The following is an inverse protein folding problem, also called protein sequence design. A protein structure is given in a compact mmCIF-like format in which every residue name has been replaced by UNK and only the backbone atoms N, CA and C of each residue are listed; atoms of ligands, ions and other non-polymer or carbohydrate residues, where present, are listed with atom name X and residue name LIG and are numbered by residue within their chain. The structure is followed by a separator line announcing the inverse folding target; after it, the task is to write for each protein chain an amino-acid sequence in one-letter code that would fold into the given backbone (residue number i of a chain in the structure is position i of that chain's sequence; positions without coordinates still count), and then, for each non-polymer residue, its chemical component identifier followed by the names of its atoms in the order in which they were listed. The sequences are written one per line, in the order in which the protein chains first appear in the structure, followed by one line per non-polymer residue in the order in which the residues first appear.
data_IF_801791390348
#
_entry.id   IF_801791390348
#
_cell.length_a   1.000
_cell.length_b   1.000
_cell.length_c   1.000
_cell.angle_alpha   90.00
_cell.angle_beta   90.00
_cell.angle_gamma   90.00
#
_symmetry.space_group_name_H-M   'P 1'
#
loop_
_entity.id
_entity.type
_entity.pdbx_description
1 polymer ?
#
# COMPACT_ATOMS: atom_id res chain seq x y z
N UNK A 1 11.15 -38.22 3.64
CA UNK A 1 12.40 -38.63 2.55
C UNK A 1 13.69 -38.90 3.61
N UNK A 2 13.82 -40.06 3.91
CA UNK A 2 14.88 -40.55 4.59
C UNK A 2 16.19 -39.61 4.27
N UNK A 3 16.65 -39.60 2.92
CA UNK A 3 17.93 -38.93 2.57
C UNK A 3 18.10 -37.27 2.71
N UNK A 4 17.16 -37.13 2.24
CA UNK A 4 16.93 -34.89 2.52
C UNK A 4 16.19 -34.85 2.93
N UNK A 5 14.76 -35.28 3.74
CA UNK A 5 14.37 -34.82 5.07
C UNK A 5 13.06 -34.29 4.36
N UNK A 6 12.80 -34.33 2.90
CA UNK A 6 11.61 -33.66 2.56
C UNK A 6 10.50 -34.54 2.70
N UNK A 7 9.36 -34.27 3.23
CA UNK A 7 8.04 -34.83 3.11
C UNK A 7 7.53 -35.60 2.15
N UNK A 8 7.39 -36.76 2.31
CA UNK A 8 7.25 -37.63 1.66
C UNK A 8 5.98 -37.92 1.79
N UNK A 9 4.70 -37.90 0.92
CA UNK A 9 3.12 -38.34 1.28
C UNK A 9 2.96 -39.23 2.00
N UNK A 10 2.12 -39.85 2.48
CA UNK A 10 1.85 -40.84 2.98
C UNK A 10 2.04 -42.57 2.41
N UNK A 11 1.66 -42.21 0.68
CA UNK A 11 2.46 -43.19 0.30
C UNK A 11 3.92 -42.56 -0.83
N UNK A 12 5.10 -43.58 0.09
CA UNK A 12 5.71 -43.56 -0.94
C UNK A 12 5.59 -44.33 -2.21
N UNK A 13 5.82 -44.07 -3.05
CA UNK A 13 5.84 -44.95 -4.26
C UNK A 13 7.61 -45.51 -4.87
N UNK A 14 8.46 -44.55 -3.73
CA UNK A 14 10.03 -44.26 -4.22
C UNK A 14 10.75 -44.95 -2.77
N UNK A 15 10.46 -46.42 -2.88
CA UNK A 15 11.62 -46.91 -1.45
C UNK A 15 12.58 -46.61 -1.79
N UNK A 16 13.67 -46.56 -0.80
CA UNK A 16 15.22 -47.13 -1.18
C UNK A 16 15.58 -47.96 -1.27
N UNK A 17 16.65 -48.47 -2.18
CA UNK A 17 16.86 -49.85 -2.76
C UNK A 17 17.40 -50.98 -1.98
N UNK A 18 18.58 -49.74 -0.64
CA UNK A 18 19.39 -50.45 0.37
C UNK A 18 18.80 -50.76 1.49
N UNK A 19 18.40 -49.72 1.83
CA UNK A 19 17.42 -49.08 3.47
C UNK A 19 16.01 -49.47 3.51
N UNK A 20 15.24 -49.77 2.45
CA UNK A 20 13.95 -49.97 2.19
C UNK A 20 12.84 -49.04 3.00
N UNK A 21 13.92 -47.69 3.28
CA UNK A 21 12.88 -46.57 3.69
C UNK A 21 12.40 -45.68 2.74
N UNK A 22 11.51 -44.48 2.86
CA UNK A 22 10.70 -44.03 2.06
C UNK A 22 11.66 -42.80 1.91
N UNK A 23 11.63 -42.79 0.40
CA UNK A 23 12.98 -41.85 -0.14
C UNK A 23 12.03 -40.80 -1.41
N UNK A 24 12.08 -39.46 -1.46
CA UNK A 24 11.49 -38.92 -2.33
C UNK A 24 12.46 -39.11 -3.91
N UNK A 25 11.32 -38.85 -5.00
CA UNK A 25 11.80 -39.41 -6.40
C UNK A 25 13.03 -38.72 -7.23
N UNK A 26 13.55 -37.32 -6.75
CA UNK A 26 14.90 -36.88 -6.86
C UNK A 26 15.98 -38.25 -6.09
N UNK A 27 15.61 -38.33 -4.48
CA UNK A 27 17.15 -38.97 -4.11
C UNK A 27 16.93 -40.49 -5.16
N UNK A 28 15.75 -40.94 -4.97
CA UNK A 28 16.14 -42.39 -5.65
C UNK A 28 16.24 -42.23 -7.29
N UNK A 29 15.76 -41.36 -8.15
CA UNK A 29 16.88 -41.43 -9.23
C UNK A 29 18.24 -41.47 -9.14
N UNK A 30 18.90 -40.44 -8.55
CA UNK A 30 20.43 -40.50 -8.25
C UNK A 30 20.24 -41.49 -7.63
N UNK A 31 20.02 -42.17 -6.70
CA UNK A 31 20.65 -43.49 -6.53
C UNK A 31 20.67 -44.78 -7.45
N UNK A 32 19.91 -44.50 -8.33
CA UNK A 32 19.50 -45.54 -9.14
C UNK A 32 20.79 -45.33 -10.06
N UNK A 33 21.05 -43.98 -10.41
CA UNK A 33 22.29 -43.61 -11.55
C UNK A 33 23.68 -43.74 -10.94
N UNK A 34 23.85 -43.32 -9.54
CA UNK A 34 25.50 -43.23 -8.60
C UNK A 34 25.42 -44.55 -7.69
N UNK A 35 24.64 -45.35 -7.27
CA UNK A 35 24.70 -46.10 -6.45
C UNK A 35 25.50 -45.61 -5.53
N UNK A 36 25.04 -44.51 -5.24
CA UNK A 36 25.20 -44.24 -3.42
C UNK A 36 24.06 -43.27 -3.49
N UNK A 37 23.76 -42.77 -1.88
CA UNK A 37 23.15 -41.38 -1.31
C UNK A 37 23.40 -40.00 -2.05
N UNK A 38 22.11 -39.44 -2.45
CA UNK A 38 21.92 -38.09 -2.74
C UNK A 38 23.13 -37.20 -1.81
N UNK A 39 24.35 -36.50 -2.44
CA UNK A 39 24.86 -35.66 -1.44
C UNK A 39 23.91 -34.92 -1.12
N UNK A 40 23.13 -35.02 0.14
CA UNK A 40 22.31 -33.29 0.60
C UNK A 40 23.34 -33.05 0.98
N UNK A 41 23.81 -32.09 0.52
CA UNK A 41 24.64 -30.87 1.07
C UNK A 41 23.76 -30.16 2.14
N UNK A 42 24.46 -30.00 3.52
CA UNK A 42 23.97 -29.50 3.99
C UNK A 42 23.53 -28.62 4.32
N UNK A 43 22.51 -27.70 3.57
CA UNK A 43 22.35 -26.14 3.33
C UNK A 43 23.13 -25.55 4.38
N UNK A 44 23.99 -24.68 4.01
CA UNK A 44 24.51 -23.66 4.99
C UNK A 44 23.56 -23.32 5.70
N UNK A 45 23.27 -23.25 7.08
CA UNK A 45 22.14 -22.31 7.82
C UNK A 45 23.03 -21.16 8.54
N UNK A 46 22.11 -20.15 7.40
CA UNK A 46 22.99 -18.79 8.03
C UNK A 46 22.26 -18.01 9.29
N UNK A 47 22.48 -17.19 10.54
CA UNK A 47 21.73 -16.80 10.95
C UNK A 47 22.34 -15.23 10.89
N UNK A 48 20.18 -13.95 10.48
CA UNK A 48 20.82 -12.78 10.64
C UNK A 48 21.91 -12.45 11.58
N UNK A 49 22.66 -11.52 10.82
CA UNK A 49 23.33 -10.76 11.57
C UNK A 49 22.95 -9.35 12.23
N UNK A 50 21.62 -9.19 12.47
CA UNK A 50 20.85 -8.32 13.33
C UNK A 50 20.37 -8.99 14.79
N UNK A 51 21.10 -8.34 15.37
CA UNK A 51 20.91 -8.84 17.37
C UNK A 51 20.15 -9.13 17.72
N UNK A 52 18.42 -8.31 16.74
CA UNK A 52 16.97 -7.97 17.36
C UNK A 52 16.17 -9.59 16.54
N UNK A 53 16.76 -9.97 15.05
CA UNK A 53 16.37 -10.90 14.78
C UNK A 53 17.40 -12.70 14.48
N UNK A 54 16.37 -13.37 15.74
CA UNK A 54 16.58 -14.54 15.36
C UNK A 54 16.24 -15.42 14.68
N UNK A 55 16.07 -14.65 13.40
CA UNK A 55 15.88 -15.75 11.94
C UNK A 55 17.09 -16.87 11.66
N UNK A 56 16.72 -18.39 11.48
CA UNK A 56 17.76 -18.62 10.56
C UNK A 56 17.31 -19.24 9.25
N UNK A 57 18.30 -18.67 8.34
CA UNK A 57 17.91 -18.92 7.05
C UNK A 57 18.82 -20.00 6.23
N UNK A 58 18.86 -20.21 4.65
CA UNK A 58 19.10 -21.67 3.86
C UNK A 58 20.10 -20.75 3.10
N UNK A 59 20.87 -21.15 2.59
CA UNK A 59 21.72 -20.73 1.25
C UNK A 59 20.78 -20.45 0.40
N UNK A 60 20.74 -19.06 -0.35
CA UNK A 60 20.10 -18.58 -1.80
C UNK A 60 19.10 -18.36 -0.99
N UNK A 61 18.32 -17.55 0.24
CA UNK A 61 17.49 -17.17 0.93
C UNK A 61 18.32 -15.70 1.63
N UNK A 62 19.57 -15.40 1.84
CA UNK A 62 20.38 -14.70 2.67
C UNK A 62 20.13 -13.08 2.01
N UNK A 63 20.23 -11.98 2.10
CA UNK A 63 20.48 -11.04 1.55
C UNK A 63 21.54 -10.37 1.84
N UNK A 64 22.41 -9.60 1.69
CA UNK A 64 23.98 -8.91 2.17
C UNK A 64 23.43 -7.27 2.40
N UNK A 65 23.66 -7.02 3.81
CA UNK A 65 23.31 -5.28 4.06
C UNK A 65 24.04 -4.58 3.87
N UNK A 66 23.40 -3.63 2.67
CA UNK A 66 24.28 -2.55 2.46
C UNK A 66 25.25 -1.75 2.60
N UNK A 67 25.23 -1.25 4.10
CA UNK A 67 26.35 -0.78 4.71
C UNK A 67 27.14 -1.58 5.59
N UNK A 68 26.76 -2.87 6.12
CA UNK A 68 27.85 -3.61 7.21
C UNK A 68 28.48 -4.35 6.04
N UNK A 69 27.99 -4.90 5.45
CA UNK A 69 28.32 -6.52 4.11
C UNK A 69 27.67 -7.50 4.98
N UNK A 70 27.24 -7.48 6.02
CA UNK A 70 26.73 -8.65 7.14
C UNK A 70 25.39 -9.01 6.19
N UNK A 71 25.67 -10.82 6.74
CA UNK A 71 24.21 -11.61 5.87
C UNK A 71 23.45 -11.27 6.83
N UNK A 72 22.08 -10.46 6.21
CA UNK A 72 20.54 -10.38 6.76
C UNK A 72 19.44 -11.30 6.39
N UNK A 73 18.65 -11.26 6.81
CA UNK A 73 17.17 -11.70 6.58
C UNK A 73 16.54 -10.85 5.58
N UNK A 74 15.48 -11.47 4.58
CA UNK A 74 14.82 -10.86 3.83
C UNK A 74 14.21 -9.78 4.06
N UNK A 75 13.06 -9.50 5.80
CA UNK A 75 12.46 -8.78 6.32
C UNK A 75 13.39 -7.72 6.99
N UNK A 76 14.37 -8.01 7.33
CA UNK A 76 15.57 -7.06 8.11
C UNK A 76 16.35 -5.98 6.74
N UNK A 77 16.62 -6.80 5.70
CA UNK A 77 17.11 -6.26 4.41
C UNK A 77 16.16 -4.76 4.12
N UNK A 78 14.96 -5.14 3.69
CA UNK A 78 13.61 -4.48 3.61
C UNK A 78 13.79 -3.68 4.27
N UNK A 79 13.75 -3.75 5.69
CA UNK A 79 13.93 -2.67 6.65
C UNK A 79 14.41 -1.72 6.55
N UNK A 80 15.72 -2.42 6.61
CA UNK A 80 17.00 -0.99 6.46
C UNK A 80 16.65 -0.63 4.98
N UNK A 81 16.12 -0.63 4.33
CA UNK A 81 16.25 -0.30 2.65
C UNK A 81 15.17 1.29 2.90
N UNK A 82 14.16 0.77 3.34
CA UNK A 82 13.16 1.56 4.00
C UNK A 82 13.39 3.42 4.74
N UNK A 83 14.07 2.39 5.51
CA UNK A 83 15.07 3.13 6.81
C UNK A 83 15.86 4.26 6.14
N UNK A 84 16.88 4.03 5.11
CA UNK A 84 17.40 4.55 4.39
C UNK A 84 16.91 5.32 3.39
N UNK A 85 16.12 5.11 3.12
CA UNK A 85 15.04 6.15 1.77
C UNK A 85 14.73 7.17 2.85
N UNK A 86 13.44 6.66 3.93
CA UNK A 86 13.55 7.61 5.03
C UNK A 86 14.47 8.96 5.39
N UNK A 87 15.50 8.12 5.45
CA UNK A 87 17.02 9.44 5.98
C UNK A 87 17.30 10.31 4.62
N UNK A 88 17.39 9.36 3.88
CA UNK A 88 17.43 10.82 2.17
C UNK A 88 16.70 11.60 2.13
N UNK A 89 14.98 11.50 2.25
CA UNK A 89 14.42 12.09 2.06
C UNK A 89 14.32 13.67 2.67
N UNK A 90 14.55 13.05 4.27
CA UNK A 90 14.61 13.83 5.68
C UNK A 90 15.84 15.14 5.32
N UNK A 91 17.07 13.97 4.51
CA UNK A 91 18.26 14.92 4.34
C UNK A 91 18.33 15.68 2.91
N UNK A 92 17.70 15.22 1.94
CA UNK A 92 16.88 16.42 0.55
C UNK A 92 15.75 17.67 1.33
N UNK A 93 15.37 16.89 2.51
CA UNK A 93 13.83 18.40 2.71
C UNK A 93 15.32 19.34 3.50
N UNK A 94 15.71 18.61 4.32
CA UNK A 94 16.93 19.91 5.05
C UNK A 94 17.68 20.69 4.25
N UNK A 95 18.44 19.82 3.00
CA UNK A 95 19.10 20.76 2.10
C UNK A 95 18.11 21.76 1.36
N UNK A 96 16.88 21.72 0.96
CA UNK A 96 16.11 22.12 0.39
C UNK A 96 15.56 23.60 1.00
N UNK A 97 15.12 23.07 2.27
CA UNK A 97 15.24 24.72 3.59
C UNK A 97 16.05 25.37 3.55
N UNK A 98 17.76 24.63 3.15
CA UNK A 98 18.96 25.63 3.09
C UNK A 98 19.53 26.33 2.13
N UNK A 99 18.21 26.07 0.70
CA UNK A 99 18.53 26.73 -0.54
C UNK A 99 18.07 28.26 0.00
N UNK A 100 18.74 29.67 -0.48
CA UNK A 100 18.75 30.60 -0.20
C UNK A 100 17.30 30.46 -0.79
N UNK A 101 16.22 31.03 -0.05
CA UNK A 101 15.28 31.71 -0.38
C UNK A 101 15.28 32.75 -1.63
N UNK A 102 15.13 32.48 -2.89
CA UNK A 102 15.41 33.44 -3.63
C UNK A 102 14.60 34.88 -3.19
N UNK A 103 15.60 35.65 -3.21
CA UNK A 103 14.87 37.25 -2.84
C UNK A 103 14.39 37.54 -4.19
N UNK A 104 12.97 37.16 -3.81
CA UNK A 104 11.89 38.08 -4.56
C UNK A 104 11.96 38.99 -4.58
N UNK A 105 12.85 40.07 -5.19
CA UNK A 105 12.23 41.34 -5.51
C UNK A 105 10.62 41.72 -4.88
N UNK A 106 10.58 42.43 -4.43
CA UNK A 106 9.03 43.03 -3.54
C UNK A 106 8.36 43.30 -4.61
N UNK A 107 7.15 42.50 -5.01
CA UNK A 107 6.67 43.31 -6.44
C UNK A 107 6.77 44.84 -6.67
N UNK A 108 7.20 45.35 -7.30
CA UNK A 108 7.42 46.73 -7.33
C UNK A 108 5.84 47.26 -7.07
N UNK A 109 5.50 47.54 -5.90
CA UNK A 109 3.85 47.98 -5.79
C UNK A 109 3.99 48.89 -7.09
N UNK A 110 2.59 48.53 -7.81
CA UNK A 110 2.05 49.70 -8.40
C UNK A 110 1.22 50.50 -7.99
N UNK A 111 2.05 51.86 -8.45
CA UNK A 111 2.11 53.10 -7.54
C UNK A 111 0.32 52.95 -7.67
N UNK A 112 -0.08 53.43 -6.10
CA UNK A 112 -1.56 53.08 -5.60
C UNK A 112 -2.83 54.02 -6.36
N UNK A 113 -3.30 53.44 -7.11
CA UNK A 113 -4.13 54.03 -7.88
C UNK A 113 -4.86 54.77 -7.00
N UNK A 114 -4.38 56.25 -7.79
CA UNK A 114 -5.58 57.48 -6.74
C UNK A 114 -6.91 57.23 -6.47
N UNK A 115 -7.52 56.43 -6.65
CA UNK A 115 -8.67 55.98 -6.52
C UNK A 115 -8.44 55.30 -5.44
N UNK A 116 -7.47 54.75 -4.77
CA UNK A 116 -7.40 54.00 -3.67
C UNK A 116 -7.56 54.51 -2.43
N UNK A 117 -6.30 55.88 -2.83
CA UNK A 117 -6.17 56.97 -1.56
C UNK A 117 -7.72 57.48 -1.64
N UNK A 118 -8.18 58.43 -2.21
CA UNK A 118 -9.69 58.60 -2.40
C UNK A 118 -10.72 58.23 -2.22
N UNK A 119 -11.02 56.38 -2.37
CA UNK A 119 -11.65 55.99 -1.29
C UNK A 119 -11.97 55.59 0.16
N UNK A 120 -10.21 55.37 0.29
CA UNK A 120 -10.11 55.92 1.63
C UNK A 120 -10.49 56.86 2.69
N UNK A 121 -10.23 58.25 2.30
CA UNK A 121 -10.13 59.11 2.86
C UNK A 121 -12.25 59.81 2.52
N UNK A 122 -13.05 58.70 2.03
CA UNK A 122 -14.58 59.23 1.92
C UNK A 122 -14.85 57.89 3.03
N UNK A 123 -14.35 56.96 3.33
CA UNK A 123 -15.01 55.51 4.40
C UNK A 123 -14.90 56.34 5.64
N UNK A 124 -13.88 57.47 5.89
CA UNK A 124 -13.25 57.60 7.50
C UNK A 124 -12.95 59.22 7.17
N UNK A 125 -14.28 59.88 7.02
CA UNK A 125 -14.04 61.58 7.56
C UNK A 125 -13.85 61.87 8.98
N UNK A 126 -13.87 60.61 9.77
CA UNK A 126 -13.54 61.25 11.45
C UNK A 126 -12.42 61.13 12.02
N UNK A 127 -11.38 60.44 11.13
CA UNK A 127 -9.88 60.16 11.47
C UNK A 127 -9.07 61.48 10.61
N UNK A 128 -9.61 62.61 12.57
CA UNK A 128 -9.26 63.83 12.14
C UNK A 128 -7.20 63.47 12.62
N UNK A 129 -6.41 63.93 12.30
CA UNK A 129 -5.21 64.15 11.98
C UNK A 129 -4.99 64.27 13.46
N UNK A 130 -5.71 64.60 14.84
CA UNK A 130 -4.68 64.84 16.19
C UNK A 130 -4.66 63.53 16.77
N UNK A 131 -2.93 63.70 16.77
CA UNK A 131 -1.97 63.07 17.69
C UNK A 131 -1.22 61.93 16.59
N UNK A 132 -0.49 63.19 16.67
CA UNK A 132 1.18 62.62 16.08
C UNK A 132 1.43 61.95 17.57
N UNK A 133 1.55 60.67 17.75
CA UNK A 133 1.85 59.66 18.69
C UNK A 133 2.98 59.92 18.83
N UNK A 134 4.27 60.48 19.06
CA UNK A 134 5.55 60.87 19.07
C UNK A 134 6.06 59.23 18.33
N UNK A 135 7.13 59.57 17.22
CA UNK A 135 7.63 57.99 16.84
C UNK A 135 8.19 57.38 17.84
N UNK A 136 8.26 56.24 18.02
CA UNK A 136 8.50 55.71 19.52
C UNK A 136 10.03 55.42 19.20
N UNK A 137 10.89 56.32 19.96
CA UNK A 137 12.37 56.29 19.94
C UNK A 137 13.15 55.13 19.81
N UNK A 138 13.28 54.61 18.18
CA UNK A 138 13.96 53.62 17.51
C UNK A 138 14.90 53.07 18.76
N UNK A 139 15.40 53.20 19.35
CA UNK A 139 15.96 52.43 21.10
C UNK A 139 15.48 51.30 21.54
N UNK A 140 14.03 52.19 21.66
CA UNK A 140 13.03 50.83 22.60
C UNK A 140 12.88 49.60 21.47
N UNK A 141 13.04 49.76 20.30
CA UNK A 141 12.68 49.20 18.96
C UNK A 141 14.35 48.08 19.36
N UNK A 142 15.14 48.55 19.24
CA UNK A 142 16.72 48.18 19.42
C UNK A 142 16.40 47.07 20.89
N UNK A 143 16.28 47.41 21.84
CA UNK A 143 15.95 47.31 22.90
C UNK A 143 15.18 45.51 22.81
N UNK A 144 14.16 45.82 22.42
CA UNK A 144 13.12 44.61 22.29
C UNK A 144 13.71 43.10 21.68
N UNK A 145 14.47 43.75 20.34
CA UNK A 145 15.13 43.37 19.28
C UNK A 145 16.40 41.79 20.27
N UNK A 146 16.85 42.97 20.62
CA UNK A 146 18.40 42.31 22.10
C UNK A 146 17.71 40.88 22.74
N UNK A 147 16.15 41.52 23.20
CA UNK A 147 15.56 40.50 24.30
C UNK A 147 15.26 39.23 23.25
N UNK A 148 14.41 39.35 22.24
CA UNK A 148 14.11 38.62 21.97
C UNK A 148 14.91 37.47 21.03
N UNK A 149 15.86 37.99 21.04
CA UNK A 149 17.41 37.54 20.07
C UNK A 149 17.87 36.78 21.46
N UNK A 150 18.17 37.29 23.08
CA UNK A 150 19.00 36.57 24.17
C UNK A 150 17.71 35.31 24.66
N UNK A 151 16.89 35.23 24.51
CA UNK A 151 15.85 34.37 24.43
C UNK A 151 16.50 33.32 24.15
N UNK A 152 17.19 32.35 24.57
CA UNK A 152 17.71 30.65 24.36
C UNK A 152 16.14 29.82 23.74
N UNK A 153 16.61 29.12 22.81
CA UNK A 153 15.28 28.39 22.54
C UNK A 153 15.10 27.47 23.99
N UNK A 154 13.91 27.33 24.23
CA UNK A 154 13.52 26.17 25.34
C UNK A 154 14.02 24.97 24.61
N UNK A 155 15.04 24.24 25.45
CA UNK A 155 14.81 22.77 25.19
C UNK A 155 13.25 22.24 25.02
N UNK A 156 13.12 21.48 24.27
CA UNK A 156 11.18 21.28 24.21
C UNK A 156 11.25 20.29 25.25
N UNK A 157 10.68 20.75 26.21
CA UNK A 157 10.00 19.95 27.38
C UNK A 157 9.54 19.00 26.98
N UNK A 158 9.93 17.51 27.19
CA UNK A 158 9.79 16.32 26.86
C UNK A 158 8.34 15.96 27.03
N UNK A 159 7.81 15.90 25.58
CA UNK A 159 6.53 15.57 25.47
C UNK A 159 5.76 14.47 25.96
N UNK A 160 5.67 14.24 27.28
CA UNK A 160 4.86 13.03 27.93
C UNK A 160 3.85 12.40 27.17
N UNK A 161 4.10 11.43 26.31
CA UNK A 161 3.35 10.30 25.40
C UNK A 161 2.18 10.07 26.43
N UNK A 162 1.35 10.72 26.47
CA UNK A 162 -0.16 10.48 26.60
C UNK A 162 -0.56 9.08 26.14
N UNK A 163 -0.54 8.13 26.72
CA UNK A 163 -0.90 6.62 25.75
C UNK A 163 -1.94 7.05 25.45
N UNK A 164 -2.09 6.34 24.24
CA UNK A 164 -3.60 6.34 23.61
C UNK A 164 -4.15 4.84 24.80
N UNK A 165 -4.84 5.45 25.39
CA UNK A 165 -5.97 4.50 26.50
C UNK A 165 -6.68 3.68 25.62
N UNK A 166 -6.58 2.49 25.27
CA UNK A 166 -7.30 1.19 24.68
C UNK A 166 -8.74 1.24 25.26
N UNK A 167 -9.54 1.58 24.07
CA UNK A 167 -10.73 1.49 25.08
C UNK A 167 -10.92 -0.32 25.58
N UNK A 168 -11.29 0.03 27.09
CA UNK A 168 -11.48 -1.23 27.43
C UNK A 168 -12.50 -2.61 26.51
N UNK A 169 -11.97 -3.64 26.51
CA UNK A 169 -12.96 -4.43 25.78
C UNK A 169 -14.32 -4.77 26.29
N UNK A 170 -14.94 -3.95 26.02
CA UNK A 170 -16.23 -4.00 26.67
C UNK A 170 -17.23 -5.53 25.99
N UNK A 171 -17.85 -6.28 26.95
CA UNK A 171 -18.53 -7.43 26.91
C UNK A 171 -18.75 -7.66 25.39
N UNK A 172 -18.06 -9.03 24.73
CA UNK A 172 -17.56 -9.32 23.60
C UNK A 172 -19.17 -9.56 22.35
N UNK A 173 -19.45 -8.36 22.10
CA UNK A 173 -20.63 -9.15 21.01
C UNK A 173 -19.69 -9.47 19.94
N UNK A 174 -19.37 -11.22 19.61
CA UNK A 174 -18.99 -11.90 18.81
C UNK A 174 -18.64 -11.13 17.41
N UNK A 175 -18.04 -10.74 16.50
CA UNK A 175 -18.08 -10.12 15.49
C UNK A 175 -18.22 -11.03 14.46
N UNK A 176 -18.98 -10.84 13.54
CA UNK A 176 -19.33 -11.72 12.53
C UNK A 176 -18.48 -11.47 11.29
N UNK A 177 -18.45 -12.40 10.46
CA UNK A 177 -17.46 -12.64 8.95
C UNK A 177 -18.58 -11.67 8.39
N UNK A 178 -18.02 -10.54 7.77
CA UNK A 178 -18.44 -9.54 6.59
C UNK A 178 -19.56 -10.14 5.39
N UNK A 179 -19.59 -11.09 5.16
CA UNK A 179 -19.84 -11.90 4.17
C UNK A 179 -21.09 -12.79 4.87
N UNK A 180 -22.43 -11.79 4.26
CA UNK A 180 -23.79 -11.98 5.09
C UNK A 180 -24.55 -13.90 5.15
N UNK A 181 -23.77 -14.65 3.96
CA UNK A 181 -24.10 -16.14 3.87
C UNK A 181 -22.90 -16.62 4.84
N UNK A 182 -21.81 -16.55 5.63
CA UNK A 182 -21.10 -16.60 6.61
C UNK A 182 -21.15 -16.31 7.83
N UNK A 183 -22.36 -17.54 8.32
CA UNK A 183 -22.48 -17.41 10.23
C UNK A 183 -21.00 -17.68 11.00
N UNK A 184 -19.76 -17.74 10.91
CA UNK A 184 -18.75 -18.03 11.41
C UNK A 184 -18.24 -16.85 12.18
N UNK A 185 -18.10 -17.07 13.68
CA UNK A 185 -17.71 -16.12 14.49
C UNK A 185 -16.22 -15.97 13.85
N UNK A 186 -15.80 -14.06 14.28
CA UNK A 186 -14.70 -14.01 14.34
C UNK A 186 -13.60 -14.44 15.40
N UNK A 187 -13.49 -15.86 15.57
CA UNK A 187 -12.38 -16.25 16.78
C UNK A 187 -10.91 -15.39 16.86
N UNK A 188 -10.58 -14.81 16.21
CA UNK A 188 -9.86 -13.93 16.39
C UNK A 188 -10.31 -12.75 15.67
N UNK A 189 -9.03 -11.76 15.53
CA UNK A 189 -8.99 -10.65 15.15
C UNK A 189 -9.66 -10.39 13.57
N UNK A 190 -9.54 -11.32 12.96
CA UNK A 190 -9.76 -11.68 11.64
C UNK A 190 -9.41 -11.19 10.47
N UNK A 191 -9.21 -11.27 9.59
CA UNK A 191 -8.63 -11.33 7.97
C UNK A 191 -8.71 -9.53 7.24
N UNK A 192 -8.25 -9.11 6.95
CA UNK A 192 -8.80 -7.50 6.01
C UNK A 192 -9.36 -8.05 4.74
N UNK A 193 -10.48 -7.63 4.62
CA UNK A 193 -11.25 -7.67 3.53
C UNK A 193 -10.55 -6.88 2.13
N UNK A 194 -10.07 -7.58 1.03
CA UNK A 194 -9.17 -7.39 -0.07
C UNK A 194 -10.22 -6.22 -0.70
N UNK A 195 -11.17 -6.22 -0.44
CA UNK A 195 -12.18 -4.98 -1.79
C UNK A 195 -13.09 -4.50 -0.82
N UNK A 196 -13.11 -4.63 0.72
CA UNK A 196 -13.64 -3.39 1.52
C UNK A 196 -12.83 -2.43 2.46
N UNK A 197 -12.75 -1.89 2.58
CA UNK A 197 -11.59 -1.43 3.78
C UNK A 197 -12.60 -0.96 4.88
N UNK A 198 -11.86 -1.78 5.78
CA UNK A 198 -12.31 -1.60 7.42
C UNK A 198 -13.51 -2.94 7.47
N UNK A 199 -13.45 -3.56 6.75
CA UNK A 199 -14.29 -4.97 7.23
C UNK A 199 -13.27 -6.14 7.11
N UNK A 200 -14.04 -6.76 8.20
CA UNK A 200 -13.04 -8.22 8.06
C UNK A 200 -13.31 -9.65 8.31
N UNK A 201 -13.45 -10.77 7.75
CA UNK A 201 -13.76 -11.44 7.37
C UNK A 201 -12.91 -13.06 7.38
N UNK A 202 -13.57 -14.28 7.66
CA UNK A 202 -13.35 -15.37 8.13
C UNK A 202 -11.83 -15.50 6.86
N UNK A 203 -11.22 -16.57 7.74
CA UNK A 203 -9.76 -17.57 6.85
C UNK A 203 -10.90 -17.86 5.59
N UNK A 204 -11.79 -18.56 5.72
CA UNK A 204 -12.55 -19.44 4.45
C UNK A 204 -12.75 -18.17 3.55
N UNK A 205 -13.54 -17.35 3.82
CA UNK A 205 -14.11 -16.26 3.14
C UNK A 205 -12.95 -14.89 2.45
N UNK A 206 -12.05 -15.11 3.60
CA UNK A 206 -10.67 -14.40 2.67
C UNK A 206 -9.80 -15.22 1.87
N UNK A 207 -9.83 -16.47 1.80
CA UNK A 207 -8.91 -17.06 0.75
C UNK A 207 -10.07 -17.30 -0.61
N UNK A 208 -11.23 -17.63 -0.53
CA UNK A 208 -12.15 -17.27 -1.40
C UNK A 208 -12.13 -15.57 -2.40
N UNK A 209 -12.09 -14.49 -1.42
CA UNK A 209 -11.89 -13.22 -2.18
C UNK A 209 -10.79 -13.00 -2.76
N UNK A 210 -9.73 -13.66 -1.73
CA UNK A 210 -8.33 -13.64 -2.69
C UNK A 210 -7.97 -14.24 -3.75
N UNK A 211 -8.90 -15.32 -4.23
CA UNK A 211 -8.46 -16.16 -4.97
C UNK A 211 -9.42 -15.56 -6.38
N UNK A 212 -10.61 -14.65 -5.62
CA UNK A 212 -11.65 -13.96 -6.94
C UNK A 212 -10.99 -12.87 -7.53
N UNK A 213 -9.70 -12.42 -6.69
CA UNK A 213 -9.13 -11.03 -6.72
C UNK A 213 -7.65 -11.21 -7.65
N UNK A 214 -7.39 -12.62 -7.61
CA UNK A 214 -6.16 -13.09 -8.60
C UNK A 214 -6.69 -13.08 -10.23
N UNK A 215 -7.87 -13.66 -10.10
CA UNK A 215 -8.82 -14.07 -11.69
C UNK A 215 -9.12 -12.58 -11.90
N UNK A 216 -9.25 -11.48 -11.51
CA UNK A 216 -9.96 -10.13 -11.84
C UNK A 216 -11.72 -10.73 -11.93
N UNK A 217 -12.17 -11.43 -11.14
CA UNK A 217 -13.45 -10.86 -11.29
C UNK A 217 -14.13 -10.91 -10.56
N UNK A 218 -14.72 -9.81 -11.08
CA UNK A 218 -15.73 -8.35 -10.61
C UNK A 218 -16.21 -8.62 -8.65
N UNK A 219 -16.09 -8.19 -7.83
CA UNK A 219 -16.70 -8.07 -6.20
C UNK A 219 -18.23 -7.29 -6.34
N UNK A 220 -19.01 -7.96 -6.04
CA UNK A 220 -20.11 -7.49 -6.27
C UNK A 220 -21.63 -8.16 -5.41
N UNK A 221 -22.16 -8.09 -4.81
CA UNK A 221 -23.12 -9.13 -4.31
C UNK A 221 -24.10 -9.25 -6.11
N UNK A 222 -24.62 -10.47 -6.06
CA UNK A 222 -25.27 -11.57 -7.09
C UNK A 222 -26.37 -10.58 -6.91
N UNK A 223 -26.42 -9.25 -8.21
CA UNK A 223 -27.52 -8.84 -8.16
C UNK A 223 -28.69 -10.23 -8.78
N UNK A 224 -29.79 -10.27 -8.53
CA UNK A 224 -30.74 -11.62 -9.10
C UNK A 224 -30.98 -10.70 -10.47
N UNK A 225 -30.51 -11.41 -11.42
CA UNK A 225 -30.58 -11.41 -13.08
C UNK A 225 -32.20 -10.81 -13.00
N UNK A 226 -32.08 -9.69 -13.42
CA UNK A 226 -33.31 -8.59 -13.67
C UNK A 226 -34.46 -9.30 -15.18
N UNK A 227 -33.65 -10.39 -15.51
CA UNK A 227 -34.47 -10.87 -16.76
C UNK A 227 -35.40 -12.14 -16.26
N UNK A 228 -37.26 -11.96 -15.77
CA UNK A 228 -38.03 -13.29 -15.38
C UNK A 228 -37.72 -14.35 -15.87
N UNK A 229 -36.99 -14.57 -17.12
CA UNK A 229 -36.74 -15.88 -17.75
C UNK A 229 -35.71 -16.42 -16.70
N UNK A 230 -34.82 -15.99 -16.13
CA UNK A 230 -33.87 -16.44 -15.00
C UNK A 230 -34.40 -17.21 -13.69
N UNK A 231 -35.91 -16.87 -13.88
CA UNK A 231 -36.05 -16.94 -12.07
C UNK A 231 -37.05 -18.22 -12.24
N UNK A 232 -37.22 -18.98 -13.39
CA UNK A 232 -37.91 -20.01 -13.59
C UNK A 232 -36.89 -21.11 -13.58
N UNK A 233 -35.47 -20.84 -13.67
CA UNK A 233 -34.19 -21.99 -13.69
C UNK A 233 -33.87 -21.71 -11.86
N UNK A 234 -34.28 -20.98 -11.11
CA UNK A 234 -33.66 -21.47 -9.57
C UNK A 234 -34.43 -22.36 -8.50
N UNK A 235 -35.42 -23.31 -8.91
CA UNK A 235 -35.83 -24.35 -8.63
C UNK A 235 -34.84 -25.78 -8.70
N UNK A 236 -33.51 -25.57 -9.35
CA UNK A 236 -32.67 -26.92 -9.71
C UNK A 236 -31.42 -25.84 -9.18
N UNK A 237 -30.92 -26.37 -7.97
CA UNK A 237 -29.37 -26.24 -7.88
C UNK A 237 -27.99 -26.39 -8.31
N UNK A 238 -28.64 -25.46 -9.71
CA UNK A 238 -26.80 -25.82 -10.16
C UNK A 238 -26.75 -24.28 -11.10
N UNK A 239 -25.73 -23.77 -10.49
CA UNK A 239 -25.05 -22.19 -11.06
C UNK A 239 -24.44 -22.25 -11.89
N UNK A 240 -25.39 -21.26 -12.85
CA UNK A 240 -24.74 -21.78 -14.37
C UNK A 240 -23.60 -20.58 -14.36
N UNK A 241 -22.50 -20.77 -14.92
CA UNK A 241 -21.54 -19.56 -15.47
C UNK A 241 -22.34 -19.20 -16.82
N UNK A 242 -22.58 -17.96 -16.63
CA UNK A 242 -22.61 -17.16 -18.03
C UNK A 242 -23.90 -16.43 -18.56
N UNK A 243 -24.96 -15.75 -17.94
CA UNK A 243 -25.36 -14.79 -18.32
C UNK A 243 -25.04 -13.62 -19.46
N UNK A 244 -24.16 -14.18 -20.13
CA UNK A 244 -23.30 -13.36 -21.16
C UNK A 244 -23.68 -12.93 -22.33
N UNK A 245 -24.77 -12.12 -22.43
CA UNK A 245 -25.68 -11.99 -23.66
C UNK A 245 -25.37 -10.53 -24.18
N UNK A 246 -24.81 -9.16 -23.47
CA UNK A 246 -24.32 -7.57 -24.42
C UNK A 246 -23.00 -8.08 -24.26
N UNK A 247 -22.52 -8.23 -25.46
CA UNK A 247 -21.16 -7.80 -25.74
C UNK A 247 -20.94 -6.35 -26.03
N UNK A 248 -20.78 -5.80 -24.78
CA UNK A 248 -20.36 -4.25 -24.66
C UNK A 248 -19.03 -4.55 -24.96
N UNK A 249 -18.50 -3.94 -26.05
CA UNK A 249 -16.92 -3.84 -26.61
C UNK A 249 -16.74 -2.43 -25.96
N UNK A 250 -15.98 -2.80 -24.91
CA UNK A 250 -15.00 -1.74 -24.45
C UNK A 250 -14.34 -1.07 -25.81
N UNK A 251 -13.99 0.08 -26.06
CA UNK A 251 -13.50 0.45 -26.97
C UNK A 251 -12.19 0.88 -25.85
N UNK A 252 -10.99 0.76 -26.00
CA UNK A 252 -10.43 1.42 -25.26
C UNK A 252 -10.13 2.97 -26.02
N UNK A 253 -10.58 4.03 -25.30
CA UNK A 253 -9.85 5.10 -24.98
C UNK A 253 -8.72 5.44 -24.98
N UNK A 254 -7.91 4.86 -25.28
CA UNK A 254 -5.91 5.48 -25.50
C UNK A 254 -6.20 6.80 -26.00
N UNK A 255 -5.19 8.09 -25.45
CA UNK A 255 -4.75 9.00 -26.15
C UNK A 255 -4.65 9.52 -27.18
N UNK A 256 -5.11 10.11 -28.00
CA UNK A 256 -4.65 11.03 -29.36
C UNK A 256 -5.66 12.55 -29.20
N UNK A 257 -5.04 13.45 -28.97
CA UNK A 257 -5.18 14.81 -29.90
C UNK A 257 -5.41 15.57 -31.16
N UNK A 258 -6.38 15.83 -31.87
CA UNK A 258 -6.39 16.12 -32.24
C UNK A 258 -6.94 15.95 -33.95
N UNK A 259 -7.99 16.60 -34.28
CA UNK A 259 -8.53 16.86 -35.98
C UNK A 259 -8.59 15.34 -37.17
N UNK A 260 -10.45 15.49 -37.00
CA UNK A 260 -10.51 15.43 -38.31
C UNK A 260 -12.16 14.76 -38.77
N UNK A 261 -12.61 15.36 -38.79
CA UNK A 261 -14.19 15.02 -39.32
C UNK A 261 -14.40 13.36 -39.99
N UNK A 262 -15.08 12.66 -39.54
CA UNK A 262 -15.77 11.57 -40.23
C UNK A 262 -16.68 11.71 -41.01
N UNK A 263 -16.73 11.55 -42.10
CA UNK A 263 -17.12 11.40 -43.56
C UNK A 263 -18.00 9.84 -43.23
N UNK A 264 -19.57 10.08 -43.61
CA UNK A 264 -20.34 8.64 -43.17
C UNK A 264 -20.16 8.15 -44.61
N UNK A 265 -20.03 7.08 -44.40
CA UNK A 265 -19.72 6.22 -45.68
C UNK A 265 -21.16 5.17 -45.64
N UNK A 266 -21.90 5.20 -46.75
CA UNK A 266 -23.10 4.84 -46.70
C UNK A 266 -22.60 3.29 -47.68
N UNK A 267 -22.81 2.01 -46.58
CA UNK A 267 -22.69 0.45 -47.62
C UNK A 267 -24.03 0.35 -48.09
N UNK A 268 -23.43 -0.19 -49.23
CA UNK A 268 -25.04 -0.70 -50.10
C UNK A 268 -25.41 -2.03 -50.09
N UNK A 269 -26.91 -2.09 -49.86
CA UNK A 269 -27.28 -3.60 -49.71
C UNK A 269 -26.82 -4.48 -51.16
N UNK A 270 -26.35 -5.85 -50.74
CA UNK A 270 -26.69 -6.73 -51.81
C UNK A 270 -27.19 -8.18 -51.44
N UNK A 271 -29.07 -8.16 -51.63
CA UNK A 271 -29.59 -9.51 -52.26
C UNK A 271 -29.06 -9.99 -53.09
N UNK A 272 -29.25 -11.59 -53.24
CA UNK A 272 -29.81 -12.47 -53.73
C UNK A 272 -28.26 -12.82 -54.86
N UNK A 273 -27.84 -14.10 -55.83
CA UNK A 273 -28.74 -15.18 -55.46
C UNK A 273 -27.69 -16.28 -55.72
N UNK A 274 -27.75 -18.22 -55.99
CA UNK A 274 -28.64 -18.64 -56.78
C UNK A 274 -29.25 -19.78 -55.56
#
# INVERSE_FOLDING_TARGET
CYNCSVSVGTNPEYLHPKSKKPACGLCYIYYQRKQRNRPVNAKKKYQCSNDTCFTVMNEGTTFIHPKTKKIVCRYCHEKFIKQEKKRKEAEDAENRSKLPVPFIEPPKEPAPSSACVKAMSEIFPALKSTDIVDPVPRDVYLEGLKIAMAMKPQEPVGIVSVGKESPNPGTGSLRLCCEPTCKEPLVTLGYIHPFIVGERCCRKCYMRYRSRKQRNAPYGPFKPCANPSCERLTEKKVLLPGCGGVRILFVQADKFSGLANPMYLKLPDQNASP
#
